data_IF_874660930513
#
_entry.id   IF_874660930513
#
_cell.length_a   1.000
_cell.length_b   1.000
_cell.length_c   1.000
_cell.angle_alpha   90.00
_cell.angle_beta   90.00
_cell.angle_gamma   90.00
#
_symmetry.space_group_name_H-M   'P 1'
#
loop_
_entity.id
_entity.type
_entity.pdbx_description
1 polymer ?
#
# COMPACT_ATOMS: atom_id res chain seq x y z
N UNK A 1 11.92 -9.29 -14.50
CA UNK A 1 11.53 -7.81 -13.29
C UNK A 1 11.28 -8.72 -12.01
N UNK A 2 11.56 -8.45 -10.75
CA UNK A 2 11.40 -8.81 -9.27
C UNK A 2 10.88 -7.79 -8.67
N UNK A 3 10.22 -7.78 -7.87
CA UNK A 3 9.38 -7.21 -7.30
C UNK A 3 9.22 -7.61 -5.41
N UNK A 4 9.60 -6.99 -4.62
CA UNK A 4 9.95 -7.14 -3.65
C UNK A 4 7.94 -6.21 -2.44
N UNK A 5 7.59 -6.73 -2.00
CA UNK A 5 6.51 -6.21 -1.65
C UNK A 5 6.57 -6.55 0.16
N UNK A 6 6.31 -5.27 0.40
CA UNK A 6 6.06 -5.50 2.11
C UNK A 6 4.49 -4.86 2.52
N UNK A 7 4.06 -5.54 3.36
CA UNK A 7 3.17 -5.39 3.72
C UNK A 7 2.55 -5.18 5.39
N UNK A 8 2.15 -4.84 6.03
CA UNK A 8 1.93 -4.70 7.36
C UNK A 8 0.34 -5.04 7.63
N UNK A 9 -0.24 -5.88 6.90
CA UNK A 9 -1.78 -6.49 7.41
C UNK A 9 -1.62 -6.91 8.55
N UNK A 10 -3.10 -6.73 9.48
CA UNK A 10 -3.27 -7.13 10.76
C UNK A 10 -3.99 -7.70 10.83
N UNK A 11 -5.58 -7.23 9.73
CA UNK A 11 -6.66 -8.54 9.85
C UNK A 11 -6.77 -9.21 8.52
N UNK A 12 -5.62 -9.86 7.84
CA UNK A 12 -5.72 -10.36 6.68
C UNK A 12 -5.79 -9.67 5.08
N UNK A 13 -6.61 -8.53 5.16
CA UNK A 13 -6.98 -7.61 3.81
C UNK A 13 -5.77 -7.72 2.95
N UNK A 14 -4.81 -7.00 3.90
CA UNK A 14 -3.51 -6.37 2.85
C UNK A 14 -2.94 -7.69 2.29
N UNK A 15 -3.33 -8.71 3.11
CA UNK A 15 -2.78 -10.07 2.63
C UNK A 15 -3.16 -10.65 1.17
N UNK A 16 -4.56 -10.75 1.32
CA UNK A 16 -5.38 -10.56 -0.04
C UNK A 16 -5.36 -9.71 -1.39
N UNK A 17 -4.88 -8.03 -0.71
CA UNK A 17 -4.43 -7.23 -1.75
C UNK A 17 -3.10 -8.23 -2.42
N UNK A 18 -2.17 -8.54 -1.23
CA UNK A 18 -0.63 -8.84 -1.76
C UNK A 18 -0.81 -10.10 -2.96
N UNK A 19 -1.72 -11.00 -2.56
CA UNK A 19 -1.66 -12.35 -3.23
C UNK A 19 -2.18 -11.93 -4.39
N UNK A 20 -3.50 -10.56 -4.62
CA UNK A 20 -3.95 -10.47 -6.41
C UNK A 20 -2.73 -9.97 -6.87
N UNK A 21 -2.11 -8.96 -6.38
CA UNK A 21 -1.20 -8.35 -7.24
C UNK A 21 -0.31 -9.35 -7.57
N UNK A 22 0.37 -10.39 -6.60
CA UNK A 22 1.42 -11.17 -7.20
C UNK A 22 0.62 -12.11 -8.28
N UNK A 23 -0.18 -12.56 -8.00
CA UNK A 23 -1.11 -12.85 -8.92
C UNK A 23 -0.94 -12.67 -10.49
N UNK A 24 -1.69 -11.18 -10.41
CA UNK A 24 -1.71 -10.56 -11.56
C UNK A 24 -0.28 -10.25 -12.24
N UNK A 25 0.46 -9.98 -11.65
CA UNK A 25 1.96 -9.44 -11.81
C UNK A 25 2.59 -10.97 -12.45
N UNK A 26 2.36 -12.34 -12.20
CA UNK A 26 2.85 -13.59 -12.38
C UNK A 26 2.42 -13.55 -13.74
N UNK A 27 1.59 -13.08 -14.32
CA UNK A 27 0.32 -13.27 -15.45
C UNK A 27 1.21 -12.70 -16.32
N UNK A 28 2.15 -11.44 -16.13
CA UNK A 28 3.24 -10.76 -16.83
C UNK A 28 4.47 -11.10 -17.15
N UNK A 29 4.87 -12.21 -16.25
CA UNK A 29 5.95 -12.85 -16.31
C UNK A 29 6.33 -11.97 -14.94
N UNK A 30 6.09 -11.54 -14.20
CA UNK A 30 7.21 -11.02 -12.87
C UNK A 30 6.81 -11.40 -11.41
N UNK A 31 8.01 -11.67 -11.32
CA UNK A 31 8.00 -12.87 -10.06
C UNK A 31 8.04 -11.73 -8.92
N UNK A 32 7.44 -11.82 -7.66
CA UNK A 32 6.60 -11.21 -6.86
C UNK A 32 6.86 -11.54 -5.84
N UNK A 33 7.38 -11.20 -4.72
CA UNK A 33 7.93 -11.94 -3.52
C UNK A 33 7.67 -10.82 -2.18
N UNK A 34 6.44 -11.88 -1.30
CA UNK A 34 5.55 -10.80 -0.47
C UNK A 34 6.57 -10.84 0.92
N UNK A 35 6.38 -10.09 1.85
CA UNK A 35 6.99 -9.87 3.01
C UNK A 35 6.11 -9.78 4.16
N UNK A 36 5.54 -10.13 4.96
CA UNK A 36 5.80 -9.16 6.41
C UNK A 36 6.52 -8.00 6.64
N UNK A 37 6.28 -7.17 7.25
CA UNK A 37 7.17 -5.85 7.55
C UNK A 37 8.23 -6.74 8.56
N UNK A 38 7.40 -7.43 9.86
CA UNK A 38 7.86 -7.79 11.13
C UNK A 38 8.69 -8.60 10.94
N UNK A 39 9.03 -10.04 9.47
CA UNK A 39 9.65 -10.65 8.89
C UNK A 39 10.97 -10.22 7.94
N UNK A 40 11.31 -8.65 8.54
CA UNK A 40 12.40 -8.12 7.24
C UNK A 40 13.46 -6.90 7.47
N UNK A 41 14.56 -6.58 7.89
CA UNK A 41 14.90 -5.67 8.07
C UNK A 41 14.99 -4.03 7.35
N UNK A 42 14.40 -3.16 7.80
CA UNK A 42 14.59 -2.29 6.68
C UNK A 42 15.81 -1.77 6.78
N UNK A 43 16.98 -2.46 7.43
CA UNK A 43 18.26 -1.65 6.87
C UNK A 43 18.99 -2.75 5.74
N UNK A 44 17.81 -4.09 5.80
CA UNK A 44 19.04 -5.08 4.81
C UNK A 44 17.91 -5.62 3.71
N UNK A 45 17.13 -4.47 2.93
CA UNK A 45 16.00 -4.80 1.77
C UNK A 45 16.76 -5.89 0.85
N UNK A 46 16.10 -6.79 0.16
CA UNK A 46 16.63 -7.86 -0.69
C UNK A 46 16.49 -6.78 -2.11
N UNK A 47 17.42 -7.17 -2.64
CA UNK A 47 17.32 -6.66 -4.41
C UNK A 47 16.00 -6.49 -5.03
N UNK A 48 15.79 -5.52 -5.59
CA UNK A 48 14.33 -5.73 -6.18
C UNK A 48 14.55 -4.45 -7.53
N UNK A 49 13.59 -4.89 -8.76
CA UNK A 49 13.61 -4.11 -10.04
C UNK A 49 12.77 -3.24 -9.47
N UNK A 50 11.39 -3.01 -8.46
CA UNK A 50 11.01 -2.55 -7.84
C UNK A 50 10.32 -3.23 -6.41
N UNK A 51 10.39 -1.98 -5.65
CA UNK A 51 9.59 -1.87 -3.75
C UNK A 51 8.52 -1.67 -4.25
N UNK A 52 7.25 -2.71 -3.44
CA UNK A 52 6.32 -2.33 -3.23
C UNK A 52 6.11 -2.24 -1.16
N UNK A 53 5.41 -0.98 -1.05
CA UNK A 53 4.89 -1.08 0.73
C UNK A 53 3.28 -0.42 0.51
N UNK A 54 2.81 -1.66 1.30
CA UNK A 54 1.32 -1.71 1.53
C UNK A 54 1.19 -2.09 2.96
N UNK A 55 0.28 -1.03 3.38
CA UNK A 55 0.05 -0.22 4.43
C UNK A 55 -1.58 -0.31 5.05
N UNK A 56 -2.15 -0.79 6.23
CA UNK A 56 -4.07 0.08 6.76
C UNK A 56 -3.64 0.97 6.66
N UNK A 57 -4.60 1.74 6.60
CA UNK A 57 -4.86 3.00 7.03
C UNK A 57 -5.37 2.93 8.76
N UNK A 58 -5.17 3.33 9.35
CA UNK A 58 -5.54 3.94 10.70
C UNK A 58 -5.68 5.24 10.84
N UNK A 59 -6.87 5.50 11.53
CA UNK A 59 -6.75 7.27 11.59
C UNK A 59 -6.36 8.10 10.70
N UNK A 60 -6.81 8.00 9.23
CA UNK A 60 -6.28 8.81 8.01
C UNK A 60 -4.65 8.33 7.46
N UNK A 61 -3.45 7.63 8.59
CA UNK A 61 -2.26 7.33 8.77
C UNK A 61 -1.67 6.40 8.11
N UNK A 62 -0.81 5.92 7.80
CA UNK A 62 -0.03 4.23 7.76
C UNK A 62 0.00 3.87 9.12
N UNK A 63 -0.46 2.45 9.47
CA UNK A 63 -0.18 2.37 11.30
C UNK A 63 1.37 2.32 11.58
N UNK A 64 1.41 2.43 13.15
CA UNK A 64 2.94 3.02 13.32
C UNK A 64 3.95 1.69 12.74
N UNK A 65 3.69 0.68 12.55
CA UNK A 65 4.86 -0.40 12.79
C UNK A 65 5.22 -0.12 10.94
N UNK A 66 4.42 0.32 9.65
CA UNK A 66 5.05 1.07 8.79
C UNK A 66 5.89 2.10 8.75
N UNK A 67 5.09 2.71 9.41
CA UNK A 67 5.58 4.09 10.12
C UNK A 67 7.20 3.98 10.74
N UNK A 68 7.44 3.52 11.25
CA UNK A 68 8.30 3.20 11.94
C UNK A 68 9.36 2.27 10.52
N UNK A 69 9.26 1.47 10.16
CA UNK A 69 9.90 0.58 8.83
C UNK A 69 10.19 1.71 8.05
N UNK A 70 9.54 2.03 7.44
CA UNK A 70 10.03 3.40 6.57
C UNK A 70 10.84 4.58 6.93
N UNK A 71 10.51 4.79 8.11
CA UNK A 71 11.45 5.80 9.01
C UNK A 71 13.19 4.84 8.81
N UNK A 72 13.03 4.22 8.82
CA UNK A 72 14.56 3.06 9.45
C UNK A 72 14.51 2.35 7.90
N UNK A 73 14.27 2.87 6.96
CA UNK A 73 14.56 2.34 5.55
C UNK A 73 15.96 2.22 4.89
N UNK A 74 16.97 1.75 4.66
CA UNK A 74 17.84 2.22 3.94
C UNK A 74 17.65 1.01 2.15
N UNK A 75 17.51 2.50 1.64
CA UNK A 75 17.21 1.50 0.20
C UNK A 75 18.33 2.47 -0.71
N UNK A 76 18.69 1.55 -1.79
CA UNK A 76 19.60 2.12 -2.95
C UNK A 76 19.40 3.55 -3.75
N UNK A 77 19.66 4.47 -3.39
CA UNK A 77 19.28 5.95 -4.09
C UNK A 77 19.11 5.80 -5.21
N UNK A 78 17.81 6.30 -5.61
CA UNK A 78 17.13 6.28 -7.09
C UNK A 78 16.15 4.72 -7.58
N UNK A 79 16.21 4.32 -6.18
CA UNK A 79 15.22 3.15 -6.47
C UNK A 79 14.19 2.91 -6.78
N UNK A 80 13.06 2.32 -7.32
CA UNK A 80 11.98 2.69 -7.88
C UNK A 80 10.89 2.02 -6.88
N UNK A 81 9.76 2.81 -6.58
CA UNK A 81 8.50 2.25 -5.26
C UNK A 81 7.38 2.41 -6.05
N UNK A 82 6.37 1.85 -5.48
CA UNK A 82 5.01 1.71 -5.47
C UNK A 82 4.33 1.44 -3.97
N UNK A 83 3.08 2.13 -4.10
CA UNK A 83 2.37 1.98 -2.92
C UNK A 83 1.25 1.59 -3.47
N UNK A 84 0.15 0.65 -2.55
CA UNK A 84 -0.81 0.19 -2.39
C UNK A 84 -1.39 0.36 -1.27
N UNK A 85 -2.38 1.12 -0.48
CA UNK A 85 -2.62 0.73 1.00
C UNK A 85 -4.46 0.40 0.36
N UNK A 86 -4.58 -0.51 1.64
CA UNK A 86 -5.76 -0.66 2.32
C UNK A 86 -6.55 0.36 3.60
N UNK A 87 -7.50 1.24 2.49
CA UNK A 87 -8.00 2.19 3.89
C UNK A 87 -9.58 1.76 4.04
N UNK A 88 -9.88 2.42 5.31
CA UNK A 88 -11.45 2.25 5.65
C UNK A 88 -12.23 3.30 4.36
N UNK A 89 -13.31 2.77 3.72
CA UNK A 89 -14.31 3.44 3.17
C UNK A 89 -14.60 4.39 3.83
N UNK A 90 -15.15 5.62 3.43
CA UNK A 90 -16.16 6.86 3.68
C UNK A 90 -17.42 6.05 4.51
N UNK A 91 -17.79 6.71 5.66
CA UNK A 91 -18.73 5.94 6.57
C UNK A 91 -19.66 7.71 6.76
N UNK A 92 -21.00 7.58 6.68
CA UNK A 92 -21.80 8.70 6.97
C UNK A 92 -21.36 9.17 8.11
N UNK A 93 -21.48 10.82 8.38
CA UNK A 93 -21.47 11.42 9.67
C UNK A 93 -23.15 10.73 10.34
N UNK A 94 -22.05 10.59 11.87
CA UNK A 94 -23.74 10.31 12.77
C UNK A 94 -24.49 10.90 12.91
N UNK A 95 -23.99 12.24 12.42
CA UNK A 95 -25.33 13.65 13.19
C UNK A 95 -26.24 13.62 11.50
N UNK A 96 -25.38 14.08 10.29
CA UNK A 96 -25.91 14.66 9.71
C UNK A 96 -26.17 13.70 8.21
N UNK A 97 -25.76 12.13 8.67
CA UNK A 97 -26.01 11.02 7.70
C UNK A 97 -25.43 11.42 5.90
N UNK A 98 -24.68 12.47 6.20
CA UNK A 98 -23.72 12.69 5.09
C UNK A 98 -22.79 12.11 4.74
N UNK A 99 -22.31 11.74 3.26
CA UNK A 99 -20.60 10.89 3.30
C UNK A 99 -19.67 12.26 3.41
N UNK A 100 -18.58 12.12 3.55
CA UNK A 100 -17.62 12.96 4.01
C UNK A 100 -17.19 13.00 2.27
N UNK A 101 -17.12 14.72 1.83
CA UNK A 101 -16.97 15.23 0.23
C UNK A 101 -14.91 14.61 0.27
N UNK A 102 -15.11 14.31 -1.27
CA UNK A 102 -13.52 14.02 -1.55
C UNK A 102 -12.72 14.81 -1.14
N UNK A 103 -13.07 16.09 -1.05
CA UNK A 103 -11.91 17.49 -0.03
C UNK A 103 -11.77 16.85 1.19
N UNK A 104 -12.55 16.55 2.11
CA UNK A 104 -12.64 16.15 3.24
C UNK A 104 -11.81 14.74 3.50
N UNK A 105 -12.14 14.05 2.67
CA UNK A 105 -11.19 12.43 2.40
C UNK A 105 -10.24 13.10 2.59
N UNK A 106 -9.89 13.65 1.60
CA UNK A 106 -8.32 13.99 1.51
C UNK A 106 -7.58 14.60 2.54
N UNK A 107 -8.48 15.02 3.26
CA UNK A 107 -7.76 16.04 4.40
C UNK A 107 -7.37 14.96 5.45
N UNK A 108 -8.22 14.11 5.73
CA UNK A 108 -8.66 12.88 6.76
C UNK A 108 -7.39 12.05 6.37
N UNK A 109 -7.83 11.17 5.59
CA UNK A 109 -6.85 10.26 4.79
C UNK A 109 -5.50 10.62 3.89
N UNK A 110 -4.15 10.66 4.90
CA UNK A 110 -2.91 10.71 4.95
C UNK A 110 -2.49 9.87 4.14
N UNK A 111 -2.97 8.49 4.62
CA UNK A 111 -2.17 7.10 4.37
C UNK A 111 -1.04 7.40 3.35
N UNK A 112 -0.78 7.77 1.97
CA UNK A 112 -0.18 7.52 1.11
C UNK A 112 0.73 9.02 0.83
N UNK A 113 0.08 10.18 0.73
CA UNK A 113 1.02 11.32 1.20
C UNK A 113 1.89 11.08 2.39
N UNK A 114 1.83 10.63 3.37
CA UNK A 114 2.88 10.18 4.44
C UNK A 114 3.71 9.53 3.82
N UNK A 115 3.35 8.19 3.44
CA UNK A 115 4.50 7.40 2.95
C UNK A 115 5.36 7.80 1.94
N UNK A 116 4.51 8.38 0.79
CA UNK A 116 5.45 9.19 -0.25
C UNK A 116 6.37 10.02 0.03
N UNK A 117 6.15 10.73 1.42
CA UNK A 117 6.73 11.29 2.07
C UNK A 117 8.30 10.96 2.36
N UNK A 118 8.03 9.74 3.28
CA UNK A 118 9.01 9.13 4.13
C UNK A 118 9.67 8.10 3.01
N UNK A 119 9.46 7.95 1.73
CA UNK A 119 9.90 7.12 1.00
C UNK A 119 10.42 8.31 -0.41
N UNK A 120 10.15 8.78 -0.63
CA UNK A 120 11.04 10.00 -1.59
C UNK A 120 12.10 10.47 -0.53
N UNK A 121 12.04 10.68 1.08
CA UNK A 121 12.89 11.35 1.94
C UNK A 121 13.79 10.23 2.07
N UNK A 122 13.92 9.05 1.78
CA UNK A 122 15.05 8.06 1.94
C UNK A 122 15.79 7.86 0.19
N UNK A 123 15.34 8.61 -0.69
CA UNK A 123 16.07 9.01 -2.20
C UNK A 123 15.60 7.77 -2.91
N UNK A 124 14.08 7.36 -2.64
CA UNK A 124 13.16 6.48 -3.52
C UNK A 124 12.37 7.38 -5.06
N UNK A 125 12.33 6.62 -5.67
CA UNK A 125 11.46 7.64 -6.39
C UNK A 125 9.99 6.17 -6.78
N UNK A 126 8.81 7.09 -6.91
CA UNK A 126 7.34 6.65 -7.31
C UNK A 126 7.18 6.16 -8.55
N UNK A 127 6.92 5.31 -8.50
CA UNK A 127 6.13 4.50 -10.19
C UNK A 127 4.68 4.67 -9.71
N UNK A 128 4.10 4.26 -8.92
CA UNK A 128 2.58 4.60 -9.05
C UNK A 128 2.22 4.20 -7.35
N UNK A 129 0.93 4.63 -7.14
CA UNK A 129 0.14 4.74 -5.76
C UNK A 129 -1.44 4.60 -6.10
N UNK A 130 -1.81 3.62 -5.18
CA UNK A 130 -3.40 3.35 -5.46
C UNK A 130 -3.55 2.73 -4.07
N UNK A 131 -5.11 2.93 -3.85
CA UNK A 131 -5.65 2.10 -2.46
C UNK A 131 -6.98 0.95 -2.69
N UNK A 132 -7.26 0.39 -1.98
CA UNK A 132 -8.76 -0.18 -1.94
C UNK A 132 -9.18 -0.05 -0.87
N UNK A 133 -10.29 -0.07 -1.07
CA UNK A 133 -11.20 0.15 0.61
C UNK A 133 -11.77 -0.46 1.52
N UNK A 134 -11.57 -0.88 2.54
CA UNK A 134 -12.25 -1.32 3.84
C UNK A 134 -13.54 -1.52 3.80
N UNK A 135 -14.83 -2.18 4.07
CA UNK A 135 -15.74 -1.67 4.32
C UNK A 135 -16.29 -1.41 5.47
N UNK A 136 -15.59 -2.24 6.64
CA UNK A 136 -15.69 -2.49 7.91
C UNK A 136 -14.28 -2.31 8.52
N UNK A 137 -14.06 -2.49 10.51
CA UNK A 137 -13.12 -2.14 10.55
C UNK A 137 -11.74 -3.26 10.31
N UNK A 138 -12.63 -4.52 10.01
CA UNK A 138 -11.86 -5.53 9.75
C UNK A 138 -11.91 -6.35 8.18
N UNK A 139 -12.60 -5.80 7.50
CA UNK A 139 -13.42 -6.27 6.34
C UNK A 139 -14.66 -6.28 5.84
N UNK A 140 -15.10 -6.77 4.90
CA UNK A 140 -14.48 -7.29 3.93
C UNK A 140 -13.80 -6.32 3.10
N UNK A 141 -13.01 -6.81 2.23
CA UNK A 141 -12.74 -5.45 0.85
C UNK A 141 -13.75 -5.02 0.42
N UNK A 142 -14.05 -4.17 -0.40
CA UNK A 142 -14.87 -3.61 -1.26
C UNK A 142 -15.29 -3.98 -2.76
N UNK A 143 -16.53 -4.30 -2.73
CA UNK A 143 -16.91 -4.67 -3.86
C UNK A 143 -15.91 -4.20 -5.32
N UNK A 144 -15.65 -5.24 -6.14
CA UNK A 144 -14.51 -5.01 -7.45
C UNK A 144 -12.88 -4.51 -6.68
N UNK A 145 -12.42 -5.15 -5.37
CA UNK A 145 -11.23 -4.89 -5.30
C UNK A 145 -10.18 -5.81 -6.29
N UNK A 146 -10.68 -6.44 -6.63
CA UNK A 146 -9.50 -7.11 -7.17
C UNK A 146 -9.44 -6.53 -8.59
N UNK A 147 -10.23 -6.02 -9.65
CA UNK A 147 -9.68 -5.31 -10.55
C UNK A 147 -9.14 -4.07 -10.07
N UNK A 148 -9.41 -3.28 -8.92
CA UNK A 148 -8.50 -2.01 -9.06
C UNK A 148 -7.44 -2.45 -8.59
N UNK A 149 -6.74 -3.82 -7.57
CA UNK A 149 -5.69 -4.24 -7.92
C UNK A 149 -4.95 -4.53 -9.00
N UNK A 150 -6.17 -5.51 -10.09
CA UNK A 150 -5.27 -5.90 -11.48
C UNK A 150 -5.05 -4.25 -12.44
N UNK A 151 -6.02 -3.39 -12.23
CA UNK A 151 -5.48 -2.51 -12.87
C UNK A 151 -4.46 -1.69 -12.22
N UNK A 152 -3.91 -1.33 -11.21
CA UNK A 152 -2.78 -0.88 -10.19
C UNK A 152 -1.43 -1.98 -10.78
N UNK A 153 -1.21 -3.56 -11.14
CA UNK A 153 -0.96 -3.87 -11.22
C UNK A 153 -0.05 -3.82 -13.20
N UNK A 154 -1.49 -3.48 -13.78
CA UNK A 154 -0.93 -3.34 -15.13
C UNK A 154 -0.76 -2.04 -15.32
N UNK A 155 -0.55 -1.01 -14.20
CA UNK A 155 -0.22 0.03 -14.63
C UNK A 155 1.58 0.21 -14.19
N UNK A 156 1.75 -0.71 -13.85
CA UNK A 156 3.29 -0.24 -13.63
C UNK A 156 3.93 -0.89 -14.95
N UNK A 157 5.13 -0.53 -15.15
CA UNK A 157 5.65 -0.92 -16.53
C UNK A 157 7.04 -1.46 -15.93
N UNK A 158 6.78 -2.69 -17.00
CA UNK A 158 7.41 -4.01 -17.03
C UNK A 158 9.19 -4.30 -17.87
#
# INVERSE_FOLDING_TARGET
MNVEYFHASKYGNGVKVADEFARRMASRGVTVNVHHIKDVSAKALPPADLYLFSSPGRMGKPIGGMRRFLKGLDAPAGARYAILTTEGAPQPDKKTGQIPTQEEQDKYQRVIPIMSELLTGAGMVEVAAGKVLVTGMRGPLEDGWEAKVDAFADAIEV
#
